data_IF_972083955066
#
_entry.id   IF_972083955066
#
_cell.length_a   1.000
_cell.length_b   1.000
_cell.length_c   1.000
_cell.angle_alpha   90.00
_cell.angle_beta   90.00
_cell.angle_gamma   90.00
#
_symmetry.space_group_name_H-M   'P 1'
#
loop_
_entity.id
_entity.type
_entity.pdbx_description
1 polymer ?
#
# COMPACT_ATOMS: atom_id res chain seq x y z
N UNK A 1 -2.70 15.35 -35.66
CA UNK A 1 -2.60 15.62 -33.95
C UNK A 1 -3.93 15.69 -33.80
N UNK A 2 -4.85 15.92 -33.66
CA UNK A 2 -5.63 15.63 -32.76
C UNK A 2 -6.19 14.44 -31.99
N UNK A 3 -6.00 13.23 -33.16
CA UNK A 3 -5.60 11.90 -31.95
C UNK A 3 -4.32 12.16 -30.97
N UNK A 4 -3.33 12.64 -30.73
CA UNK A 4 -1.98 12.59 -30.11
C UNK A 4 -2.50 13.43 -29.25
N UNK A 5 -3.36 14.33 -28.91
CA UNK A 5 -3.57 15.40 -28.16
C UNK A 5 -5.14 14.63 -27.22
N UNK A 6 -5.57 13.88 -27.70
CA UNK A 6 -6.91 13.24 -27.02
C UNK A 6 -5.97 11.93 -26.05
N UNK A 7 -4.94 11.58 -27.13
CA UNK A 7 -4.34 10.19 -26.16
C UNK A 7 -3.70 10.67 -25.04
N UNK A 8 -3.38 12.17 -25.24
CA UNK A 8 -2.48 12.82 -23.82
C UNK A 8 -3.05 12.96 -23.16
N UNK A 9 -4.27 13.25 -23.38
CA UNK A 9 -5.65 13.96 -22.19
C UNK A 9 -6.12 12.63 -21.51
N UNK A 10 -5.86 11.58 -22.39
CA UNK A 10 -6.26 10.01 -21.07
C UNK A 10 -5.30 9.33 -20.25
N UNK A 11 -4.57 9.61 -20.79
CA UNK A 11 -2.84 9.48 -19.75
C UNK A 11 -3.04 10.01 -18.51
N UNK A 12 -3.24 11.26 -18.85
CA UNK A 12 -3.42 12.35 -17.14
C UNK A 12 -4.58 11.83 -16.27
N UNK A 13 -5.92 10.85 -16.61
CA UNK A 13 -6.80 10.76 -16.12
C UNK A 13 -6.77 9.22 -15.65
N UNK A 14 -5.32 8.85 -15.15
CA UNK A 14 -5.34 7.05 -14.87
C UNK A 14 -4.18 6.98 -13.84
N UNK A 15 -4.51 8.78 -12.84
CA UNK A 15 -3.26 8.66 -11.44
C UNK A 15 -4.07 8.11 -10.40
N UNK A 16 -2.94 7.44 -9.58
CA UNK A 16 -3.54 6.74 -8.64
C UNK A 16 -4.12 7.78 -7.27
N UNK A 17 -5.44 7.87 -7.00
CA UNK A 17 -5.90 8.53 -5.71
C UNK A 17 -5.33 8.58 -4.60
N UNK A 18 -4.10 9.17 -3.68
CA UNK A 18 -4.10 8.83 -2.63
C UNK A 18 -4.96 8.88 -1.70
N UNK A 19 -4.87 8.04 -0.66
CA UNK A 19 -5.77 8.12 0.73
C UNK A 19 -6.55 9.04 1.31
N UNK A 20 -7.72 9.49 1.41
CA UNK A 20 -8.07 10.67 2.48
C UNK A 20 -7.37 10.38 3.95
N UNK A 21 -7.46 11.59 5.04
CA UNK A 21 -7.54 12.03 5.88
C UNK A 21 -7.65 11.00 6.74
N UNK A 22 -9.26 10.32 6.93
CA UNK A 22 -10.12 9.15 7.26
C UNK A 22 -8.92 7.99 7.14
N UNK A 23 -9.04 7.92 5.72
CA UNK A 23 -8.05 6.60 5.38
C UNK A 23 -6.91 6.07 6.16
N UNK A 24 -5.98 7.55 5.96
CA UNK A 24 -4.69 7.10 6.45
C UNK A 24 -5.13 6.91 8.22
N UNK A 25 -6.01 7.83 9.12
CA UNK A 25 -5.93 7.25 10.45
C UNK A 25 -6.55 5.63 10.32
N UNK A 26 -7.64 4.87 9.58
CA UNK A 26 -7.45 3.77 9.63
C UNK A 26 -7.05 3.29 9.25
N UNK A 27 -6.17 3.34 8.57
CA UNK A 27 -4.66 2.22 7.83
C UNK A 27 -3.78 2.51 9.31
N UNK A 28 -3.89 3.40 9.83
CA UNK A 28 -2.80 3.08 11.10
C UNK A 28 -3.47 2.13 12.69
N UNK A 29 -4.81 3.06 12.60
CA UNK A 29 -5.52 2.13 13.51
C UNK A 29 -5.73 0.86 13.55
N UNK A 30 -6.08 0.46 12.02
CA UNK A 30 -5.57 -0.83 11.77
C UNK A 30 -4.62 -1.89 11.75
N UNK A 31 -3.52 -0.94 11.31
CA UNK A 31 -1.88 -2.15 11.85
C UNK A 31 -1.86 -1.96 13.52
N UNK A 32 -2.52 -0.65 14.49
CA UNK A 32 -2.30 -1.20 15.73
C UNK A 32 -2.68 -2.25 16.61
N UNK A 33 -4.34 -2.36 15.95
CA UNK A 33 -5.09 -3.10 16.45
C UNK A 33 -3.74 -4.53 16.23
N UNK A 34 -3.90 -4.80 15.34
CA UNK A 34 -3.19 -6.03 14.94
C UNK A 34 -2.44 -6.14 15.80
N UNK A 35 -1.40 -5.64 15.79
CA UNK A 35 0.11 -5.53 16.05
C UNK A 35 -0.18 -5.75 17.81
N UNK A 36 -0.73 -5.07 18.35
CA UNK A 36 -1.45 -5.26 19.49
C UNK A 36 -1.85 -6.43 20.50
N UNK A 37 -2.47 -7.15 19.08
CA UNK A 37 -3.53 -8.96 19.70
C UNK A 37 -2.37 -10.05 18.88
N UNK A 38 -1.02 -9.73 18.41
CA UNK A 38 -0.03 -10.69 18.30
C UNK A 38 -0.28 -11.42 19.24
N UNK A 39 0.14 -13.15 18.91
CA UNK A 39 0.18 -14.71 19.24
C UNK A 39 1.02 -15.21 18.70
N UNK A 40 2.20 -15.31 19.53
CA UNK A 40 2.64 -15.35 20.85
C UNK A 40 3.04 -13.19 21.34
N UNK A 41 2.41 -13.12 22.65
CA UNK A 41 2.92 -11.60 23.03
C UNK A 41 4.04 -10.88 23.06
N UNK A 42 4.15 -9.83 21.66
CA UNK A 42 5.57 -9.40 21.37
C UNK A 42 5.82 -8.59 22.93
N UNK A 43 7.30 -8.02 23.60
CA UNK A 43 7.65 -7.67 24.45
C UNK A 43 8.00 -6.13 24.17
N UNK A 44 8.25 -5.98 22.60
CA UNK A 44 8.66 -4.70 21.55
C UNK A 44 8.07 -4.02 20.66
N UNK A 45 6.90 -4.48 20.49
CA UNK A 45 6.00 -4.12 19.50
C UNK A 45 5.40 -2.51 19.51
N UNK A 46 6.56 -1.63 18.46
CA UNK A 46 6.38 -0.48 18.31
C UNK A 46 4.93 0.32 17.89
N UNK A 47 4.90 1.19 18.53
CA UNK A 47 3.70 2.26 17.68
C UNK A 47 4.05 2.52 16.23
N UNK A 48 2.90 2.20 15.38
CA UNK A 48 3.39 2.47 14.03
C UNK A 48 2.42 4.09 14.09
N UNK A 49 3.06 5.17 13.31
CA UNK A 49 2.76 6.72 12.91
C UNK A 49 2.49 6.58 11.50
N UNK A 50 1.39 7.33 10.35
CA UNK A 50 1.50 7.50 9.06
C UNK A 50 2.56 8.45 8.90
N UNK A 51 3.15 7.77 7.66
CA UNK A 51 4.34 8.81 7.05
C UNK A 51 4.37 9.10 5.77
N UNK A 52 3.54 10.76 5.14
CA UNK A 52 3.77 11.31 3.85
C UNK A 52 4.95 10.90 3.33
N UNK A 53 5.98 10.52 3.63
CA UNK A 53 6.80 10.13 2.64
C UNK A 53 6.75 8.79 2.33
N UNK A 54 6.42 8.15 3.11
CA UNK A 54 6.24 6.28 2.83
C UNK A 54 4.88 6.37 1.89
N UNK A 55 4.07 6.66 2.05
CA UNK A 55 2.55 7.09 0.96
C UNK A 55 2.95 7.45 -0.68
N UNK A 56 4.11 8.42 -0.41
CA UNK A 56 4.80 9.00 -1.82
C UNK A 56 5.21 7.82 -2.31
N UNK A 57 6.19 6.92 -1.87
CA UNK A 57 7.01 6.26 -1.86
C UNK A 57 6.33 4.67 -2.61
N UNK A 58 4.72 4.69 -1.84
CA UNK A 58 3.65 3.32 -2.10
C UNK A 58 2.93 3.77 -3.53
N UNK A 59 3.16 5.26 -3.47
CA UNK A 59 2.44 5.50 -4.60
C UNK A 59 3.47 5.39 -5.97
N UNK A 60 4.39 5.75 -5.81
CA UNK A 60 5.22 5.90 -6.62
C UNK A 60 5.61 4.05 -7.18
N UNK A 61 5.49 3.11 -6.51
CA UNK A 61 5.56 1.52 -6.25
C UNK A 61 4.30 1.35 -6.92
N UNK A 62 3.17 1.51 -6.38
CA UNK A 62 2.09 1.37 -7.59
C UNK A 62 2.32 1.59 -8.70
N UNK A 63 2.77 2.76 -9.43
CA UNK A 63 2.63 3.27 -11.05
C UNK A 63 3.70 2.40 -11.23
N UNK A 64 5.09 1.71 -10.76
CA UNK A 64 6.18 1.21 -11.30
C UNK A 64 5.34 -0.23 -11.92
N UNK A 65 4.57 -0.25 -10.74
CA UNK A 65 3.92 -1.65 -10.58
C UNK A 65 3.05 -2.35 -11.66
N UNK A 66 2.35 -1.29 -11.99
CA UNK A 66 1.24 -1.27 -13.44
C UNK A 66 1.87 -0.96 -13.95
N UNK A 67 2.68 -0.62 -14.12
CA UNK A 67 4.32 -0.10 -15.21
C UNK A 67 5.02 -1.94 -16.19
N UNK A 68 4.59 -2.57 -14.94
CA UNK A 68 5.00 -3.88 -14.98
C UNK A 68 6.95 -4.18 -14.84
N UNK A 69 6.65 -3.15 -13.51
CA UNK A 69 8.64 -2.92 -13.13
C UNK A 69 8.13 -3.28 -11.75
N UNK A 70 9.06 -3.35 -10.91
CA UNK A 70 9.15 -4.08 -9.17
C UNK A 70 10.49 -2.63 -9.16
N UNK A 71 10.83 -1.58 -8.46
CA UNK A 71 11.84 -1.32 -7.99
C UNK A 71 12.64 -2.03 -7.02
N UNK A 72 13.77 -2.25 -7.78
CA UNK A 72 14.92 -2.88 -7.10
C UNK A 72 15.73 -1.76 -6.09
N UNK A 73 15.81 -1.72 -5.08
CA UNK A 73 16.30 -1.34 -3.51
C UNK A 73 17.97 -0.73 -3.83
N UNK A 74 18.46 -1.67 -4.52
CA UNK A 74 20.09 -1.04 -4.72
C UNK A 74 20.27 0.02 -6.27
N UNK A 75 19.04 -0.14 -6.64
CA UNK A 75 18.75 0.91 -8.05
C UNK A 75 18.12 1.91 -7.84
N UNK A 76 16.84 1.98 -7.20
CA UNK A 76 16.05 2.72 -6.52
C UNK A 76 16.36 3.26 -4.90
N UNK A 77 17.42 3.45 -4.75
CA UNK A 77 17.94 3.81 -3.23
C UNK A 77 16.82 4.56 -2.58
N UNK A 78 15.66 5.23 -2.99
CA UNK A 78 14.45 5.85 -1.95
C UNK A 78 13.81 4.33 -1.19
N UNK A 79 14.11 3.27 -1.91
CA UNK A 79 13.06 2.20 -1.41
C UNK A 79 13.96 1.60 -0.30
N UNK A 80 14.96 1.51 -0.24
CA UNK A 80 15.65 0.60 0.67
C UNK A 80 15.44 1.06 2.27
N UNK A 81 15.77 0.02 2.61
CA UNK A 81 14.36 -0.16 3.98
C UNK A 81 13.62 0.14 4.13
N UNK A 82 12.64 0.09 3.02
CA UNK A 82 11.22 -0.08 3.34
C UNK A 82 10.72 -1.65 3.12
N UNK A 83 10.05 -2.16 3.91
CA UNK A 83 9.20 -2.82 3.44
C UNK A 83 7.87 -2.35 1.98
N UNK A 84 7.29 -3.13 1.65
CA UNK A 84 6.41 -3.41 0.67
C UNK A 84 5.41 -4.15 0.70
N UNK A 85 4.23 -3.80 1.18
CA UNK A 85 3.05 -4.59 1.25
C UNK A 85 1.96 -4.04 -0.24
N UNK A 86 1.49 -5.27 -0.90
CA UNK A 86 0.57 -4.93 -2.06
C UNK A 86 -0.55 -5.89 -2.08
N UNK A 87 -1.64 -5.31 -2.15
CA UNK A 87 -2.91 -6.02 -2.66
C UNK A 87 -3.39 -5.50 -4.26
N UNK A 88 -3.73 -6.41 -5.17
CA UNK A 88 -4.67 -5.94 -6.29
C UNK A 88 -5.84 -6.70 -6.83
N UNK A 89 -6.60 -6.33 -6.97
CA UNK A 89 -8.48 -7.03 -6.89
C UNK A 89 -9.00 -5.99 -7.85
N UNK A 90 -10.29 -6.61 -8.29
CA UNK A 90 -11.09 -5.87 -8.81
C UNK A 90 -11.92 -4.31 -7.99
N UNK A 91 -12.47 -3.62 -9.13
CA UNK A 91 -12.97 -2.45 -8.65
C UNK A 91 -13.46 -2.22 -7.57
N UNK A 92 -14.66 -2.94 -7.52
CA UNK A 92 -16.06 -3.31 -7.21
C UNK A 92 -15.94 -3.57 -6.01
N UNK A 93 -16.14 -2.59 -5.15
CA UNK A 93 -16.67 -2.32 -3.46
C UNK A 93 -15.62 -2.86 -2.50
N UNK A 94 -14.48 -2.26 -2.61
CA UNK A 94 -13.74 -2.68 -1.72
C UNK A 94 -12.48 -1.68 -1.32
N UNK A 95 -12.69 -1.23 -0.16
CA UNK A 95 -12.28 -0.05 0.65
C UNK A 95 -10.75 -0.68 1.12
N UNK A 96 -9.82 0.44 1.42
CA UNK A 96 -8.14 -0.04 1.99
C UNK A 96 -8.23 -1.04 3.02
N UNK A 97 -9.18 -0.92 3.90
CA UNK A 97 -9.72 -1.20 5.28
C UNK A 97 -9.84 -2.60 5.08
N UNK A 98 -10.68 -3.32 4.20
CA UNK A 98 -11.44 -4.80 3.79
C UNK A 98 -10.53 -4.92 2.79
N UNK A 99 -9.34 -4.50 2.41
CA UNK A 99 -8.16 -4.88 1.42
C UNK A 99 -7.03 -5.96 2.60
N UNK A 100 -6.68 -4.94 3.39
CA UNK A 100 -5.64 -5.18 4.52
C UNK A 100 -6.05 -6.28 5.20
N UNK A 101 -7.42 -5.83 5.86
CA UNK A 101 -8.16 -7.57 6.46
C UNK A 101 -8.30 -8.79 6.11
N UNK A 102 -8.58 -8.72 4.77
CA UNK A 102 -8.72 -9.88 3.59
C UNK A 102 -7.47 -10.65 3.42
N UNK A 103 -6.28 -9.39 3.30
CA UNK A 103 -4.96 -10.23 3.26
C UNK A 103 -4.67 -10.53 4.52
N UNK A 104 -4.95 -10.01 5.29
CA UNK A 104 -4.00 -10.31 6.97
C UNK A 104 -4.68 -11.60 7.59
N UNK A 105 -6.37 -11.75 7.13
CA UNK A 105 -7.14 -13.37 7.71
C UNK A 105 -6.60 -14.32 6.55
N UNK A 106 -6.50 -14.27 5.58
CA UNK A 106 -5.55 -15.34 4.46
C UNK A 106 -4.24 -15.61 4.73
N UNK A 107 -3.38 -14.34 5.44
CA UNK A 107 -2.17 -14.96 5.50
C UNK A 107 -1.54 -15.48 6.99
N UNK A 108 -2.54 -14.74 8.19
CA UNK A 108 -2.46 -14.96 9.49
C UNK A 108 -2.24 -16.46 9.73
N UNK A 109 -3.09 -17.33 9.78
CA UNK A 109 -3.05 -18.86 9.30
C UNK A 109 -1.85 -19.73 9.08
N UNK A 110 -1.45 -19.18 8.05
CA UNK A 110 -0.04 -19.95 7.11
C UNK A 110 0.84 -19.68 7.87
N UNK A 111 1.34 -18.98 9.01
CA UNK A 111 2.61 -18.58 9.60
C UNK A 111 1.98 -19.76 11.16
N UNK A 112 3.45 -20.27 11.15
CA UNK A 112 3.59 -21.03 12.44
C UNK A 112 4.50 -20.75 13.45
N UNK A 113 4.30 -19.97 14.27
CA UNK A 113 5.54 -19.79 15.01
C UNK A 113 6.27 -20.18 15.76
#
# INVERSE_FOLDING_TARGET
MQLLIAISAFIWLAMAEPPTDKEREEIVEFHTRIRENVDPPASNMQLMKYSPELENLAKQYAQMRCAGSIPDPSIHAQFQGCGVFTSSDNADDQTIIGNLNDTYKNQKDLYNY
#
